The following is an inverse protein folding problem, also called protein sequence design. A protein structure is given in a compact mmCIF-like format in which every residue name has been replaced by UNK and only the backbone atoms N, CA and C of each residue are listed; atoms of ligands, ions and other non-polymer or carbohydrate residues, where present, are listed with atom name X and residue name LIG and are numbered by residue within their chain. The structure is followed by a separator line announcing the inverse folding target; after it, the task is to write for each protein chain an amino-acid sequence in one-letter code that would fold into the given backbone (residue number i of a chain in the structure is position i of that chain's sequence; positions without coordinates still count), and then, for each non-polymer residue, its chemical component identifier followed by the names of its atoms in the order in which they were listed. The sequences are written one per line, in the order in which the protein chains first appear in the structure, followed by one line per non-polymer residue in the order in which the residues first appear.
data_IF_031558835274
#
_entry.id   IF_031558835274
#
_cell.length_a   1.000
_cell.length_b   1.000
_cell.length_c   1.000
_cell.angle_alpha   90.00
_cell.angle_beta   90.00
_cell.angle_gamma   90.00
#
_symmetry.space_group_name_H-M   'P 1'
#
loop_
_entity.id
_entity.type
_entity.pdbx_description
1 polymer ?
#
# COMPACT_ATOMS: atom_id res chain seq x y z
N UNK A 1 -27.14 63.84 1.10
CA UNK A 1 -25.59 63.23 1.38
C UNK A 1 -25.54 61.93 1.15
N UNK A 2 -25.01 61.19 0.59
CA UNK A 2 -24.65 59.73 0.55
C UNK A 2 -23.27 59.35 1.11
N UNK A 3 -23.34 58.88 1.93
CA UNK A 3 -21.79 58.71 2.66
C UNK A 3 -21.78 56.71 2.91
N UNK A 4 -21.27 56.41 1.49
CA UNK A 4 -20.58 54.95 1.28
C UNK A 4 -19.81 54.52 2.12
N UNK A 5 -19.60 53.92 2.87
CA UNK A 5 -18.95 52.87 4.06
C UNK A 5 -18.36 51.79 3.30
N UNK A 6 -17.68 51.49 1.90
CA UNK A 6 -16.91 50.49 1.70
C UNK A 6 -15.74 49.90 2.88
N UNK A 7 -15.81 48.66 3.45
CA UNK A 7 -15.25 48.29 4.31
C UNK A 7 -13.79 47.46 4.17
N UNK A 8 -12.49 48.79 4.41
CA UNK A 8 -10.92 48.37 4.29
C UNK A 8 -10.56 46.88 3.80
N UNK A 9 -10.14 46.71 2.53
CA UNK A 9 -9.54 44.71 2.59
C UNK A 9 -8.21 44.72 3.32
N UNK A 10 -7.81 45.41 4.40
CA UNK A 10 -6.46 45.90 4.98
C UNK A 10 -6.32 44.67 5.89
N UNK A 11 -7.51 44.07 6.62
CA UNK A 11 -7.04 43.21 7.86
C UNK A 11 -7.16 41.77 7.34
N UNK A 12 -7.70 41.39 6.45
CA UNK A 12 -8.02 40.24 6.49
C UNK A 12 -6.12 39.14 6.09
N UNK A 13 -5.25 40.20 5.51
CA UNK A 13 -4.41 39.75 4.99
C UNK A 13 -3.12 39.48 5.64
N UNK A 14 -3.53 40.07 7.20
CA UNK A 14 -2.46 40.15 8.60
C UNK A 14 -2.79 38.75 9.27
N UNK A 15 -3.77 37.98 8.57
CA UNK A 15 -4.15 37.15 10.09
C UNK A 15 -3.28 35.90 9.38
N UNK A 16 -3.37 35.59 7.54
CA UNK A 16 -3.39 34.82 7.17
C UNK A 16 -1.59 34.64 6.98
N UNK A 17 -1.09 35.47 7.20
CA UNK A 17 0.31 35.81 7.51
C UNK A 17 1.15 35.36 8.61
N UNK A 18 0.30 35.55 9.80
CA UNK A 18 1.05 35.04 11.10
C UNK A 18 1.01 33.23 11.05
N UNK A 19 -0.76 32.75 10.59
CA UNK A 19 -1.03 31.58 10.54
C UNK A 19 0.25 30.67 9.93
N UNK A 20 0.77 31.30 8.61
CA UNK A 20 1.70 30.57 7.77
C UNK A 20 3.45 30.52 8.64
N UNK A 21 3.62 31.42 9.31
CA UNK A 21 4.77 31.65 10.03
C UNK A 21 5.00 30.10 11.31
N UNK A 22 3.96 29.63 11.74
CA UNK A 22 4.17 28.71 12.85
C UNK A 22 3.55 27.18 12.09
N UNK A 23 3.32 27.03 10.42
CA UNK A 23 3.25 26.07 10.02
C UNK A 23 4.63 25.00 10.22
N UNK A 24 5.29 23.59 10.15
CA UNK A 24 5.99 22.55 9.80
C UNK A 24 6.69 23.10 8.64
N UNK A 25 8.28 22.96 8.52
CA UNK A 25 8.80 22.88 7.42
C UNK A 25 8.33 22.38 6.30
N UNK A 26 7.67 21.18 6.28
CA UNK A 26 7.41 20.63 5.50
C UNK A 26 6.45 21.24 5.03
N UNK A 27 5.01 21.64 5.64
CA UNK A 27 3.76 22.35 4.88
C UNK A 27 4.56 23.75 4.41
N UNK A 28 5.55 24.29 4.86
CA UNK A 28 5.76 25.83 4.67
C UNK A 28 6.83 24.95 2.75
N UNK A 29 7.17 23.96 2.62
CA UNK A 29 7.65 23.98 1.43
C UNK A 29 6.32 23.19 0.31
N UNK A 30 5.72 22.43 1.28
CA UNK A 30 4.26 22.41 0.06
C UNK A 30 3.87 23.52 -0.31
N UNK A 31 3.96 24.96 0.39
CA UNK A 31 2.99 26.17 0.00
C UNK A 31 4.18 27.24 -0.81
N UNK A 32 5.50 26.86 -0.92
CA UNK A 32 6.49 27.64 -1.40
C UNK A 32 6.48 26.79 -2.85
N UNK A 33 5.81 24.91 -3.11
CA UNK A 33 6.39 24.64 -4.37
C UNK A 33 4.91 24.86 -4.71
N UNK A 34 3.71 25.21 -4.24
CA UNK A 34 2.22 25.46 -4.99
C UNK A 34 2.76 27.22 -5.65
N UNK A 35 3.58 27.87 -5.56
CA UNK A 35 3.49 29.09 -5.75
C UNK A 35 2.90 30.35 -5.04
N UNK A 36 2.68 30.08 -4.01
CA UNK A 36 2.00 31.19 -2.78
C UNK A 36 3.57 31.39 -2.61
N UNK A 37 4.27 32.34 -3.53
CA UNK A 37 5.18 33.71 -3.01
C UNK A 37 4.76 34.67 -1.63
N UNK A 38 4.90 34.00 -0.45
CA UNK A 38 5.04 34.65 0.72
C UNK A 38 6.07 35.63 0.86
N UNK A 39 5.76 36.82 1.05
CA UNK A 39 7.00 37.89 0.90
C UNK A 39 7.88 37.10 2.73
N UNK A 40 8.98 36.65 2.67
CA UNK A 40 9.05 36.18 3.41
C UNK A 40 10.15 34.22 3.20
N UNK A 41 9.15 33.81 2.89
CA UNK A 41 9.48 32.09 2.33
C UNK A 41 10.54 32.33 1.58
N UNK A 42 10.41 33.28 0.22
CA UNK A 42 11.79 33.19 -0.71
C UNK A 42 13.10 33.32 -0.02
N UNK A 43 12.98 33.86 0.23
CA UNK A 43 14.51 34.90 1.01
C UNK A 43 15.08 33.20 1.93
N UNK A 44 14.16 32.34 2.69
CA UNK A 44 14.71 31.38 3.89
C UNK A 44 14.83 30.17 2.73
N UNK A 45 14.60 30.00 2.12
CA UNK A 45 14.40 28.67 0.99
C UNK A 45 16.03 28.61 0.66
N UNK A 46 16.33 29.82 -0.11
CA UNK A 46 17.98 29.62 -0.64
C UNK A 46 19.37 29.83 0.09
N UNK A 47 18.77 29.94 1.77
CA UNK A 47 19.71 29.93 2.79
C UNK A 47 19.88 28.52 3.63
N UNK A 48 18.78 27.56 3.28
CA UNK A 48 19.32 26.22 3.73
C UNK A 48 19.57 25.35 3.02
N UNK A 49 20.88 24.34 3.43
CA UNK A 49 21.17 23.97 2.13
C UNK A 49 20.13 22.14 2.01
N UNK A 50 20.42 21.76 1.49
CA UNK A 50 18.91 20.72 1.19
C UNK A 50 17.63 21.12 1.04
N UNK A 51 16.87 21.75 0.15
CA UNK A 51 15.91 21.99 -0.47
C UNK A 51 14.68 20.61 -0.45
N UNK A 52 13.59 20.60 -0.39
CA UNK A 52 12.52 19.66 0.09
C UNK A 52 12.38 19.83 -1.17
N UNK A 53 11.96 18.28 -1.86
CA UNK A 53 11.50 18.51 -3.82
C UNK A 53 10.50 17.67 -3.45
N UNK A 54 9.03 18.08 -3.79
CA UNK A 54 7.92 17.90 -3.41
C UNK A 54 7.34 18.18 -5.57
N UNK A 55 7.19 16.37 -5.20
CA UNK A 55 6.77 15.90 -6.66
C UNK A 55 5.38 15.04 -5.88
N UNK A 56 4.43 15.73 -7.34
CA UNK A 56 2.71 14.81 -7.16
C UNK A 56 2.86 13.74 -8.40
N UNK A 57 2.67 12.51 -8.00
CA UNK A 57 3.03 11.32 -8.81
C UNK A 57 2.01 10.83 -8.45
N UNK A 58 1.69 9.75 -9.40
CA UNK A 58 0.54 8.65 -9.53
C UNK A 58 1.44 7.37 -10.49
N UNK A 59 2.11 6.59 -9.09
CA UNK A 59 2.60 5.76 -9.14
C UNK A 59 2.68 4.62 -7.71
N UNK A 60 2.58 3.68 -8.07
CA UNK A 60 2.68 1.77 -7.09
C UNK A 60 3.69 1.87 -6.55
N UNK A 61 3.84 1.59 -5.49
CA UNK A 61 5.28 1.26 -4.17
C UNK A 61 4.55 0.18 -3.65
N UNK A 62 5.77 -1.17 -2.88
CA UNK A 62 5.24 -2.21 -2.70
C UNK A 62 6.22 -2.35 -1.06
N UNK A 63 6.05 -3.13 -0.72
CA UNK A 63 6.89 -3.31 1.03
C UNK A 63 7.89 -4.10 0.95
N UNK A 64 9.29 -4.09 -0.02
CA UNK A 64 10.04 -5.18 0.09
C UNK A 64 10.36 -5.56 1.07
N UNK A 65 10.33 -5.18 2.39
CA UNK A 65 10.85 -5.66 3.90
C UNK A 65 10.49 -6.97 4.42
N UNK A 66 11.10 -8.30 4.73
CA UNK A 66 10.12 -9.57 4.52
C UNK A 66 9.87 -9.45 6.17
N UNK A 67 10.73 -8.58 7.15
CA UNK A 67 10.94 -9.39 8.53
C UNK A 67 9.58 -8.25 8.94
N UNK A 68 9.75 -7.20 8.93
CA UNK A 68 8.83 -5.73 9.75
C UNK A 68 7.62 -5.02 8.78
N UNK A 69 6.65 -5.00 8.95
CA UNK A 69 5.67 -3.75 8.27
C UNK A 69 5.93 -2.71 9.12
N UNK A 70 5.05 -1.79 8.09
CA UNK A 70 5.56 0.10 8.01
C UNK A 70 4.74 0.39 8.74
N UNK A 71 4.56 1.16 9.39
CA UNK A 71 3.83 2.33 10.54
C UNK A 71 4.05 3.33 10.19
N UNK A 72 2.96 3.64 9.35
CA UNK A 72 2.53 4.77 8.35
C UNK A 72 2.65 6.34 9.29
N UNK A 73 3.50 7.23 8.69
CA UNK A 73 3.74 8.17 9.93
C UNK A 73 2.51 9.43 9.40
N UNK A 74 2.18 10.34 10.18
CA UNK A 74 1.80 11.61 10.01
C UNK A 74 2.14 12.43 9.15
N UNK A 75 3.39 12.96 9.31
CA UNK A 75 3.87 13.74 8.88
C UNK A 75 5.10 13.17 7.87
N UNK A 76 5.62 14.06 6.84
CA UNK A 76 7.18 13.56 6.21
C UNK A 76 8.35 13.07 6.52
N UNK A 77 8.38 12.96 8.03
CA UNK A 77 9.80 12.63 8.70
C UNK A 77 9.26 11.25 9.96
N UNK A 78 10.74 10.25 9.41
CA UNK A 78 10.61 9.43 10.03
C UNK A 78 10.61 9.11 11.24
N UNK A 79 10.89 10.23 12.27
CA UNK A 79 10.47 10.84 13.50
C UNK A 79 9.49 11.05 14.30
N UNK A 80 8.35 11.17 13.13
CA UNK A 80 7.18 11.52 13.26
C UNK A 80 5.82 10.70 14.28
N UNK A 81 5.16 11.23 14.63
CA UNK A 81 4.11 10.10 15.57
C UNK A 81 3.54 8.76 14.08
N UNK A 82 3.42 7.99 14.89
CA UNK A 82 2.73 7.13 13.48
C UNK A 82 1.30 7.11 14.32
N UNK A 83 0.84 6.75 12.67
CA UNK A 83 -0.94 6.65 12.66
C UNK A 83 -1.29 4.71 13.45
N UNK A 84 -2.26 5.10 13.07
CA UNK A 84 -3.05 3.71 13.35
C UNK A 84 -2.81 2.22 12.45
N UNK A 85 -2.16 2.97 11.01
CA UNK A 85 -1.95 1.91 10.17
C UNK A 85 -0.70 1.51 10.11
N UNK A 86 -0.98 0.57 9.26
CA UNK A 86 0.83 -0.48 9.14
C UNK A 86 0.54 -0.72 8.02
N UNK A 87 1.21 -0.99 7.04
CA UNK A 87 1.78 -1.42 5.49
C UNK A 87 2.20 -2.80 5.82
N UNK A 88 1.88 -4.18 5.56
CA UNK A 88 2.52 -5.64 5.93
C UNK A 88 3.72 -5.35 4.75
N UNK A 89 4.37 -6.58 4.99
CA UNK A 89 5.36 -7.15 3.93
C UNK A 89 4.74 -7.47 2.28
N UNK A 90 4.68 -7.36 1.53
CA UNK A 90 4.20 -7.58 0.42
C UNK A 90 3.20 -7.19 -0.09
N UNK A 91 3.01 -5.78 0.46
CA UNK A 91 1.63 -5.05 0.35
C UNK A 91 1.94 -3.75 -0.81
N UNK A 92 1.46 -3.67 -1.73
CA UNK A 92 1.34 -2.90 -2.98
C UNK A 92 0.23 -1.83 -2.25
N UNK A 93 0.96 -0.29 -2.48
CA UNK A 93 -0.06 0.83 -2.02
C UNK A 93 0.43 1.65 -3.54
N UNK A 94 -0.30 2.49 -3.53
CA UNK A 94 -0.24 3.77 -4.59
C UNK A 94 -0.13 5.18 -3.85
N UNK A 95 0.52 5.69 -4.17
CA UNK A 95 1.00 7.06 -4.11
C UNK A 95 0.62 8.14 -4.60
N UNK A 96 0.23 9.56 -3.87
CA UNK A 96 -0.08 10.36 -4.61
C UNK A 96 0.85 11.90 -4.70
N UNK A 97 1.67 11.84 -3.86
CA UNK A 97 2.93 12.73 -3.30
C UNK A 97 4.09 11.83 -2.73
N UNK A 98 5.09 12.80 -3.72
CA UNK A 98 6.36 12.01 -2.54
C UNK A 98 6.83 13.45 -2.54
N UNK A 99 7.55 13.07 -1.34
CA UNK A 99 8.86 14.35 -0.77
C UNK A 99 10.12 13.90 -0.64
N UNK A 100 11.19 14.71 -1.14
CA UNK A 100 12.46 14.35 -1.37
C UNK A 100 13.50 14.90 -0.39
N UNK A 101 14.00 14.38 1.04
CA UNK A 101 15.14 15.29 1.63
C UNK A 101 15.61 14.83 2.48
N UNK A 102 17.69 14.90 2.35
CA UNK A 102 18.03 14.22 3.36
C UNK A 102 18.44 13.10 2.59
N UNK A 103 18.10 13.15 0.93
CA UNK A 103 18.20 11.40 0.59
C UNK A 103 17.36 10.39 0.69
N UNK A 104 15.95 10.83 1.48
CA UNK A 104 15.07 9.65 1.73
C UNK A 104 14.26 10.19 0.75
N UNK A 105 13.40 9.12 0.71
CA UNK A 105 11.71 9.77 -0.04
C UNK A 105 10.70 9.31 1.06
N UNK A 106 9.74 10.45 0.86
CA UNK A 106 8.30 10.17 2.02
C UNK A 106 7.68 10.06 1.13
N UNK A 107 6.84 8.86 1.09
CA UNK A 107 5.63 8.66 -0.30
C UNK A 107 4.28 9.14 0.38
N UNK A 108 3.46 9.84 0.15
CA UNK A 108 2.02 9.77 0.78
C UNK A 108 1.27 8.95 -0.37
N UNK A 109 0.46 8.20 0.73
CA UNK A 109 -0.58 7.01 -0.06
C UNK A 109 -2.19 7.82 -0.29
N UNK A 110 -2.63 7.76 -1.49
CA UNK A 110 -3.39 8.02 -2.01
C UNK A 110 -4.79 7.91 -1.47
N UNK A 111 -5.12 6.80 -0.48
CA UNK A 111 -5.73 6.77 0.22
C UNK A 111 -6.15 7.72 1.40
N UNK A 112 -4.72 8.78 1.98
CA UNK A 112 -4.53 9.71 3.05
C UNK A 112 -4.36 9.03 4.30
N UNK A 113 -4.44 7.87 4.05
CA UNK A 113 -3.85 7.24 5.78
C UNK A 113 -2.50 7.73 6.26
N UNK A 114 -1.75 8.06 5.75
CA UNK A 114 -0.49 8.78 5.96
C UNK A 114 0.74 8.89 5.06
N UNK A 115 2.18 8.77 5.49
CA UNK A 115 3.39 9.12 4.51
C UNK A 115 4.09 7.62 5.21
N UNK A 116 4.32 6.78 4.50
CA UNK A 116 5.86 6.09 3.64
C UNK A 116 6.93 6.25 3.25
N UNK A 117 7.76 5.25 3.56
CA UNK A 117 9.59 6.02 3.15
C UNK A 117 10.01 5.29 2.69
N UNK A 118 10.94 5.46 1.58
CA UNK A 118 11.47 4.47 0.92
C UNK A 118 12.92 3.49 1.91
N UNK A 119 13.02 4.27 2.51
CA UNK A 119 14.44 3.47 3.11
C UNK A 119 14.49 3.31 4.51
N UNK A 120 14.51 2.48 5.27
CA UNK A 120 15.22 2.83 7.26
C UNK A 120 15.72 3.51 7.62
N UNK A 121 15.38 3.53 9.04
CA UNK A 121 16.76 4.67 9.86
C UNK A 121 18.02 3.58 9.40
N UNK A 122 18.03 2.38 9.14
CA UNK A 122 19.65 2.06 9.16
C UNK A 122 19.84 2.28 7.27
N UNK A 123 19.46 2.68 6.49
CA UNK A 123 19.44 2.64 4.98
C UNK A 123 19.23 1.87 4.05
N UNK A 124 18.82 0.17 4.79
CA UNK A 124 18.00 -1.11 3.85
C UNK A 124 16.63 -0.18 3.06
N UNK A 125 16.63 -0.74 2.26
CA UNK A 125 15.49 -0.37 1.35
C UNK A 125 14.25 -1.24 1.37
N UNK A 126 13.16 -0.11 2.18
CA UNK A 126 11.59 -1.05 2.56
C UNK A 126 10.59 -1.09 1.59
N UNK A 127 10.56 0.30 0.68
CA UNK A 127 9.90 0.04 -0.05
C UNK A 127 10.19 0.63 -1.74
N UNK A 128 9.93 -0.53 -2.73
CA UNK A 128 10.19 -0.19 -4.17
C UNK A 128 9.34 0.45 -5.18
N UNK A 129 9.22 0.66 -6.19
CA UNK A 129 8.10 1.40 -6.86
C UNK A 129 7.96 -0.31 -7.61
N UNK A 130 7.05 -0.25 -8.03
CA UNK A 130 6.06 -1.69 -8.36
C UNK A 130 5.25 -0.94 -9.95
N UNK A 131 5.48 -1.40 -10.75
CA UNK A 131 3.84 -1.30 -11.82
C UNK A 131 2.87 -1.56 -11.72
N UNK A 132 2.13 -1.01 -12.04
CA UNK A 132 0.41 -2.05 -11.85
C UNK A 132 0.03 -3.26 -12.32
N UNK A 133 0.76 -4.13 -13.33
CA UNK A 133 0.76 -5.14 -13.46
C UNK A 133 1.46 -5.96 -12.66
N UNK A 134 2.76 -5.64 -11.47
CA UNK A 134 3.10 -6.27 -10.19
C UNK A 134 2.15 -6.33 -9.40
N UNK A 135 1.23 -5.39 -9.29
CA UNK A 135 0.27 -4.66 -8.09
C UNK A 135 -0.60 -6.23 -8.37
N UNK A 136 -1.20 -6.24 -9.75
CA UNK A 136 -2.23 -7.06 -9.77
C UNK A 136 -1.60 -8.48 -9.59
N UNK A 137 -0.43 -8.68 -10.07
CA UNK A 137 0.19 -10.07 -9.62
C UNK A 137 -0.04 -10.57 -8.14
N UNK A 138 0.68 -9.79 -7.17
CA UNK A 138 0.48 -9.50 -5.89
C UNK A 138 -0.75 -9.97 -5.23
N UNK A 139 -1.58 -8.75 -5.07
CA UNK A 139 -2.95 -8.65 -5.19
C UNK A 139 -4.01 -9.89 -5.71
N UNK A 140 -3.32 -11.14 -5.78
CA UNK A 140 -4.06 -12.18 -6.51
C UNK A 140 -5.54 -12.52 -5.97
N UNK A 141 -6.28 -12.21 -6.79
CA UNK A 141 -7.93 -11.33 -6.64
C UNK A 141 -8.95 -13.02 -5.70
N UNK A 142 -9.64 -12.21 -5.11
CA UNK A 142 -10.41 -13.10 -4.51
C UNK A 142 -11.03 -14.50 -5.15
N UNK A 143 -10.64 -14.31 -6.69
CA UNK A 143 -11.15 -15.48 -7.63
C UNK A 143 -10.01 -16.12 -7.63
N UNK A 144 -9.30 -15.60 -7.55
CA UNK A 144 -7.62 -16.93 -8.28
C UNK A 144 -7.67 -17.65 -6.71
N UNK A 145 -7.95 -16.79 -5.66
CA UNK A 145 -7.73 -17.92 -4.16
C UNK A 145 -9.23 -19.39 -4.20
N UNK A 146 -10.41 -18.40 -4.58
CA UNK A 146 -11.67 -19.18 -4.92
C UNK A 146 -11.09 -20.68 -5.81
N UNK A 147 -10.59 -19.87 -7.10
CA UNK A 147 -10.50 -20.89 -8.37
C UNK A 147 -9.44 -21.72 -7.51
N UNK A 148 -8.37 -21.45 -6.83
CA UNK A 148 -7.19 -22.52 -6.38
C UNK A 148 -7.72 -23.55 -5.24
N UNK A 149 -8.67 -22.85 -4.42
CA UNK A 149 -9.54 -23.98 -3.84
C UNK A 149 -10.54 -24.74 -4.39
N UNK A 150 -10.91 -24.50 -5.41
CA UNK A 150 -12.16 -25.37 -5.89
C UNK A 150 -11.43 -26.21 -6.86
N UNK A 151 -10.23 -25.81 -7.56
CA UNK A 151 -8.61 -27.20 -8.10
C UNK A 151 -8.61 -28.22 -7.21
N UNK A 152 -8.50 -27.78 -6.00
CA UNK A 152 -8.17 -28.32 -4.73
C UNK A 152 -9.21 -29.45 -4.32
N UNK A 153 -10.26 -29.06 -4.10
CA UNK A 153 -11.82 -29.82 -3.70
C UNK A 153 -12.10 -30.72 -4.86
N UNK A 154 -12.15 -30.49 -6.17
CA UNK A 154 -11.87 -30.81 -7.35
C UNK A 154 -11.01 -32.59 -7.72
N UNK A 155 -9.74 -32.31 -7.52
CA UNK A 155 -8.84 -33.23 -7.06
C UNK A 155 -9.19 -34.44 -5.96
N UNK A 156 -9.49 -33.69 -4.73
CA UNK A 156 -9.96 -34.66 -3.79
C UNK A 156 -11.04 -35.68 -4.02
N UNK A 157 -12.15 -35.04 -4.71
CA UNK A 157 -13.32 -35.81 -5.38
C UNK A 157 -12.78 -36.96 -6.27
N UNK A 158 -11.93 -36.23 -7.38
CA UNK A 158 -11.12 -37.52 -8.20
C UNK A 158 -10.66 -38.29 -7.53
N UNK A 159 -10.01 -38.09 -6.35
CA UNK A 159 -9.64 -39.19 -5.49
C UNK A 159 -10.23 -40.22 -4.57
N UNK A 160 -11.16 -39.71 -4.22
CA UNK A 160 -12.68 -40.72 -3.74
C UNK A 160 -13.39 -41.27 -4.69
N UNK A 161 -13.43 -40.75 -5.90
CA UNK A 161 -14.33 -41.86 -6.81
C UNK A 161 -13.52 -42.83 -7.46
N UNK A 162 -11.86 -42.73 -7.69
CA UNK A 162 -10.87 -43.80 -7.75
C UNK A 162 -10.98 -44.63 -6.71
N UNK A 163 -10.98 -44.59 -5.41
CA UNK A 163 -10.97 -44.94 -3.94
C UNK A 163 -12.06 -45.80 -4.24
N UNK A 164 -13.23 -45.11 -4.62
CA UNK A 164 -14.96 -46.08 -4.39
C UNK A 164 -14.46 -47.37 -5.94
N UNK A 165 -14.09 -46.81 -7.08
CA UNK A 165 -14.65 -47.71 -7.72
C UNK A 165 -13.11 -49.12 -7.57
N UNK A 166 -12.18 -48.88 -6.88
CA UNK A 166 -11.10 -49.63 -6.77
C UNK A 166 -11.45 -50.66 -5.32
N UNK A 167 -12.70 -50.26 -4.92
CA UNK A 167 -12.80 -51.20 -3.68
C UNK A 167 -13.85 -52.13 -4.25
N UNK A 168 -15.12 -51.47 -5.18
CA UNK A 168 -15.69 -52.25 -5.94
C UNK A 168 -15.11 -52.85 -6.94
N UNK A 169 -14.30 -52.80 -7.28
CA UNK A 169 -13.56 -53.99 -8.26
C UNK A 169 -13.27 -55.03 -7.52
N UNK A 170 -12.79 -55.13 -5.87
CA UNK A 170 -12.18 -55.85 -5.30
C UNK A 170 -13.34 -57.21 -5.07
N UNK A 171 -14.73 -56.40 -4.39
CA UNK A 171 -15.82 -56.67 -4.22
C UNK A 171 -16.21 -57.81 -5.59
N UNK A 172 -16.41 -57.06 -6.54
CA UNK A 172 -17.19 -58.37 -7.47
C UNK A 172 -16.16 -59.28 -7.90
N UNK A 173 -14.47 -59.47 -7.80
CA UNK A 173 -13.84 -60.28 -7.69
C UNK A 173 -13.87 -61.12 -6.39
N UNK A 174 -13.96 -61.03 -5.30
CA UNK A 174 -14.18 -61.52 -4.37
C UNK A 174 -15.60 -62.59 -4.14
N UNK A 175 -16.60 -61.84 -5.28
CA UNK A 175 -17.74 -62.56 -5.16
C UNK A 175 -17.84 -63.29 -6.41
N UNK A 176 -16.93 -63.36 -7.45
CA UNK A 176 -16.77 -64.03 -8.19
C UNK A 176 -15.64 -65.41 -7.91
N UNK A 177 -15.07 -65.57 -6.93
CA UNK A 177 -14.15 -66.47 -6.40
C UNK A 177 -14.95 -67.25 -5.67
N UNK A 178 -16.04 -66.85 -5.19
CA UNK A 178 -16.98 -67.29 -4.05
C UNK A 178 -17.66 -68.12 -4.64
N UNK A 179 -18.44 -67.35 -5.74
CA UNK A 179 -19.58 -68.26 -6.40
C UNK A 179 -18.55 -70.06 -7.32
N UNK A 180 -17.19 -69.41 -7.84
CA UNK A 180 -16.77 -70.29 -8.43
C UNK A 180 -16.15 -71.67 -7.65
N UNK A 181 -16.06 -71.36 -6.18
CA UNK A 181 -15.85 -72.13 -5.38
C UNK A 181 -17.05 -73.17 -4.79
N UNK A 182 -17.79 -72.85 -5.30
CA UNK A 182 -19.46 -73.43 -5.01
C UNK A 182 -19.55 -74.30 -5.93
N UNK A 183 -19.43 -74.21 -7.75
CA UNK A 183 -20.08 -75.01 -8.70
C UNK A 183 -18.91 -75.90 -8.78
N UNK A 184 -17.34 -76.29 -7.65
CA UNK A 184 -16.58 -77.67 -7.94
C UNK A 184 -17.15 -78.47 -7.28
N UNK A 185 -17.87 -79.61 -8.35
CA UNK A 185 -18.41 -80.86 -7.53
C UNK A 185 -16.86 -81.70 -7.64
N UNK A 186 -17.31 -82.11 -5.92
CA UNK A 186 -15.87 -83.28 -5.38
C UNK A 186 -15.90 -84.11 -5.83
#
# INVERSE_FOLDING_TARGET
MLASGVPRAGACISSCLSELSDLPRWQKALLAGCGLAVAGAGLYIAQAGDAYQVEDVNRFYQVVDPDMGINLRAEPDTSAAGTAYVLIPGEAFHVSRVIRHGGQEYLYLSDGRGWAFTRSKTGALICEGCTEEEVQKAGGTALDQVEAMLRSNLVLQKQLETSETSEDSLRQMAKRVLLAKEEMPS
#
